data_IF_567788644994
#
_entry.id   IF_567788644994
#
_cell.length_a   1.000
_cell.length_b   1.000
_cell.length_c   1.000
_cell.angle_alpha   90.00
_cell.angle_beta   90.00
_cell.angle_gamma   90.00
#
_symmetry.space_group_name_H-M   'P 1'
#
loop_
_entity.id
_entity.type
_entity.pdbx_description
1 polymer ?
#
# COMPACT_ATOMS: atom_id res chain seq x y z
N UNK A 1 -18.84 19.42 7.70
CA UNK A 1 -18.39 18.33 9.10
C UNK A 1 -17.60 17.24 7.94
N UNK A 2 -16.38 17.40 7.69
CA UNK A 2 -15.41 15.99 7.22
C UNK A 2 -16.14 14.99 8.43
N UNK A 3 -16.71 14.07 7.96
CA UNK A 3 -16.38 12.29 8.60
C UNK A 3 -15.41 12.00 8.60
N UNK A 4 -14.48 11.65 9.40
CA UNK A 4 -13.52 10.89 9.39
C UNK A 4 -13.75 9.41 10.00
N UNK A 5 -13.38 8.48 8.71
CA UNK A 5 -13.57 7.24 8.83
C UNK A 5 -12.33 6.14 9.29
N UNK A 6 -12.32 5.50 10.42
CA UNK A 6 -11.13 4.53 10.67
C UNK A 6 -11.69 3.16 9.93
N UNK A 7 -10.49 2.68 8.75
CA UNK A 7 -10.69 1.57 8.31
C UNK A 7 -9.86 0.34 9.29
N UNK A 8 -10.29 -0.69 9.46
CA UNK A 8 -9.71 -2.26 9.63
C UNK A 8 -8.42 -2.00 8.49
N UNK A 9 -7.63 -3.23 8.98
CA UNK A 9 -6.50 -3.46 8.17
C UNK A 9 -6.55 -4.81 8.02
N UNK A 10 -6.29 -4.78 6.32
CA UNK A 10 -6.69 -6.62 6.58
C UNK A 10 -5.73 -7.79 6.81
N UNK A 11 -5.82 -8.80 7.31
CA UNK A 11 -4.94 -9.48 7.68
C UNK A 11 -3.67 -10.00 7.02
N UNK A 12 -4.06 -10.27 5.34
CA UNK A 12 -3.25 -10.18 4.80
C UNK A 12 -1.85 -8.94 4.19
N UNK A 13 -2.57 -7.76 4.07
CA UNK A 13 -1.97 -6.79 4.08
C UNK A 13 -1.23 -6.76 5.32
N UNK A 14 -1.32 -6.89 6.76
CA UNK A 14 -0.70 -7.15 8.08
C UNK A 14 0.64 -7.95 7.67
N UNK A 15 0.30 -9.16 7.30
CA UNK A 15 1.57 -9.96 6.67
C UNK A 15 2.60 -9.47 5.68
N UNK A 16 1.92 -8.95 4.12
CA UNK A 16 2.56 -8.11 3.44
C UNK A 16 3.48 -6.96 3.78
N UNK A 17 3.33 -6.27 4.62
CA UNK A 17 3.65 -5.25 5.41
C UNK A 17 5.04 -5.72 6.43
N UNK A 18 4.79 -7.35 7.00
CA UNK A 18 5.31 -7.29 8.22
C UNK A 18 7.00 -8.03 7.24
N UNK A 19 6.07 -8.94 5.93
CA UNK A 19 7.38 -9.45 4.80
C UNK A 19 7.98 -8.64 4.40
N UNK A 20 7.72 -7.32 4.15
CA UNK A 20 8.34 -6.06 3.31
C UNK A 20 9.21 -5.44 4.25
N UNK A 21 8.46 -5.28 5.59
CA UNK A 21 9.91 -4.59 6.58
C UNK A 21 11.22 -5.38 6.69
N UNK A 22 10.97 -6.59 6.71
CA UNK A 22 11.98 -7.38 7.17
C UNK A 22 12.48 -8.15 5.79
N UNK A 23 12.27 -7.74 4.46
CA UNK A 23 12.86 -8.16 3.34
C UNK A 23 14.21 -7.54 3.58
N UNK A 24 14.91 -9.03 3.00
CA UNK A 24 16.33 -8.61 2.53
C UNK A 24 17.18 -8.45 1.61
N UNK A 25 15.98 -7.87 0.43
CA UNK A 25 16.42 -7.41 -0.79
C UNK A 25 16.78 -6.14 -0.78
N UNK A 26 17.64 -5.80 -1.15
CA UNK A 26 18.16 -4.40 -1.70
C UNK A 26 17.91 -3.81 -3.01
N UNK A 27 16.97 -4.02 -3.60
CA UNK A 27 15.91 -3.38 -4.60
C UNK A 27 15.02 -2.07 -3.88
N UNK A 28 14.92 -1.32 -4.67
CA UNK A 28 14.04 -0.08 -3.88
C UNK A 28 12.67 -0.74 -4.46
N UNK A 29 11.61 -0.65 -3.48
CA UNK A 29 10.33 -1.23 -3.55
C UNK A 29 9.28 0.00 -3.10
N UNK A 30 7.94 -0.25 -3.53
CA UNK A 30 6.84 0.27 -2.87
C UNK A 30 5.76 -0.45 -2.27
N UNK A 31 4.53 -0.45 -1.40
CA UNK A 31 3.39 -0.79 -1.42
C UNK A 31 2.62 0.17 -1.38
N UNK A 32 1.83 -0.31 -2.43
CA UNK A 32 0.53 1.13 -2.45
C UNK A 32 -0.61 0.23 -2.21
N UNK A 33 -1.01 1.47 -1.40
CA UNK A 33 -2.35 0.92 -0.88
C UNK A 33 -3.88 1.79 -1.41
N UNK A 34 -4.59 1.18 -2.38
CA UNK A 34 -6.20 2.17 -2.46
C UNK A 34 -7.20 1.90 -1.05
N UNK A 35 -7.43 3.00 -0.56
CA UNK A 35 -8.86 2.90 0.31
C UNK A 35 -10.43 3.58 -0.47
N UNK A 36 -10.90 2.74 -1.11
CA UNK A 36 -12.39 3.20 -1.70
C UNK A 36 -13.52 4.04 -0.61
N UNK A 37 -13.69 5.26 -1.29
CA UNK A 37 -14.85 5.76 -0.49
C UNK A 37 -16.08 5.04 -0.06
N UNK A 38 -16.49 4.38 1.16
CA UNK A 38 -17.52 3.77 1.38
C UNK A 38 -17.16 2.51 1.38
N UNK A 39 -16.09 2.03 1.27
CA UNK A 39 -15.51 0.47 1.63
C UNK A 39 -15.00 0.46 2.78
N UNK A 40 -16.08 0.10 4.24
CA UNK A 40 -15.63 -0.22 5.57
C UNK A 40 -14.26 -1.10 5.80
N UNK A 41 -14.45 -2.30 4.32
CA UNK A 41 -13.71 -3.50 4.34
C UNK A 41 -13.16 -4.06 2.88
N UNK A 42 -11.89 -3.71 2.29
CA UNK A 42 -11.58 -3.59 0.76
C UNK A 42 -10.72 -3.43 0.40
N UNK A 43 -9.54 -4.04 0.50
CA UNK A 43 -8.08 -3.57 0.43
C UNK A 43 -7.27 -4.32 -0.43
N UNK A 44 -7.08 -4.23 -1.20
CA UNK A 44 -6.83 -4.22 -2.36
C UNK A 44 -5.26 -3.66 -2.56
N UNK A 45 -4.59 -4.61 -1.70
CA UNK A 45 -2.76 -3.99 -1.55
C UNK A 45 -2.00 -4.85 -2.58
N UNK A 46 -1.37 -4.02 -3.61
CA UNK A 46 -0.75 -4.09 -4.70
C UNK A 46 0.92 -4.07 -4.40
N UNK A 47 1.92 -4.68 -4.57
CA UNK A 47 3.31 -4.58 -4.13
C UNK A 47 4.51 -4.15 -5.60
N UNK A 48 4.60 -2.92 -5.72
CA UNK A 48 5.40 -2.61 -7.23
C UNK A 48 6.60 -2.67 -7.26
N UNK A 49 7.80 -3.42 -8.07
CA UNK A 49 9.11 -3.02 -7.41
C UNK A 49 9.94 -2.32 -8.76
N UNK A 50 10.22 -1.59 -7.92
CA UNK A 50 10.27 0.16 -8.07
C UNK A 50 12.24 0.17 -8.61
N UNK A 51 11.98 -0.34 -9.85
CA UNK A 51 13.48 -0.27 -10.47
C UNK A 51 13.76 1.05 -11.23
N UNK A 52 14.97 1.98 -10.99
CA UNK A 52 15.03 3.08 -11.71
C UNK A 52 14.08 4.23 -11.42
N UNK A 53 14.11 5.06 -10.76
CA UNK A 53 12.93 6.27 -10.63
C UNK A 53 13.00 7.19 -11.80
N UNK A 54 11.77 6.56 -12.34
CA UNK A 54 10.83 7.86 -13.54
C UNK A 54 9.26 7.52 -13.26
N UNK A 55 9.18 7.62 -12.13
CA UNK A 55 7.80 8.01 -11.90
C UNK A 55 7.60 9.50 -12.33
N UNK A 56 7.19 9.58 -13.61
CA UNK A 56 6.52 10.21 -14.51
C UNK A 56 5.36 11.09 -13.88
N UNK A 57 4.78 11.92 -12.83
CA UNK A 57 3.90 12.55 -12.68
C UNK A 57 3.80 13.36 -13.68
N UNK A 58 2.97 13.22 -14.91
CA UNK A 58 2.37 14.22 -15.65
C UNK A 58 0.99 15.05 -15.04
N UNK A 59 1.64 16.06 -14.75
CA UNK A 59 0.35 17.54 -14.62
C UNK A 59 -0.87 17.20 -15.48
#
# INVERSE_FOLDING_TARGET
SDSLVVCEVDPELTEKLRKFRFRKETDNAAIIKHFPRGAQNGIAGETAQVRGLQLQVRA
#
